data_IF_019068009801
#
_entry.id   IF_019068009801
#
_cell.length_a   1.000
_cell.length_b   1.000
_cell.length_c   1.000
_cell.angle_alpha   90.00
_cell.angle_beta   90.00
_cell.angle_gamma   90.00
#
_symmetry.space_group_name_H-M   'P 1'
#
loop_
_entity.id
_entity.type
_entity.pdbx_description
1 polymer ?
#
# COMPACT_ATOMS: atom_id res chain seq x y z
N UNK A 1 -18.33 13.49 -18.48
CA UNK A 1 -17.84 12.06 -19.51
C UNK A 1 -17.17 10.76 -18.53
N UNK A 2 -18.14 9.96 -18.73
CA UNK A 2 -17.36 8.61 -18.04
C UNK A 2 -16.28 7.99 -18.90
N UNK A 3 -16.20 6.79 -18.19
CA UNK A 3 -14.69 6.08 -19.25
C UNK A 3 -15.94 5.53 -20.38
N UNK A 4 -16.59 5.33 -20.64
CA UNK A 4 -17.33 4.96 -21.88
C UNK A 4 -16.98 6.32 -22.91
N UNK A 5 -17.20 7.63 -22.68
CA UNK A 5 -16.83 8.26 -23.82
C UNK A 5 -15.58 8.21 -24.17
N UNK A 6 -14.79 8.10 -23.17
CA UNK A 6 -12.88 8.21 -23.22
C UNK A 6 -12.65 6.93 -24.07
N UNK A 7 -12.86 5.62 -24.03
CA UNK A 7 -12.84 4.44 -24.66
C UNK A 7 -12.82 5.23 -26.45
N UNK A 8 -14.00 5.13 -26.51
CA UNK A 8 -14.73 5.79 -27.93
C UNK A 8 -13.84 6.25 -28.64
N UNK A 9 -13.46 7.51 -27.91
CA UNK A 9 -12.48 8.34 -28.79
C UNK A 9 -11.14 7.50 -29.06
N UNK A 10 -10.73 6.47 -27.54
CA UNK A 10 -9.50 5.74 -27.94
C UNK A 10 -9.37 4.75 -29.02
N UNK A 11 -10.26 4.57 -29.04
CA UNK A 11 -10.48 3.61 -30.45
C UNK A 11 -10.91 4.20 -32.15
N UNK A 12 -10.87 5.38 -32.29
CA UNK A 12 -10.67 6.43 -33.14
C UNK A 12 -9.42 6.88 -33.79
N UNK A 13 -8.75 7.20 -32.42
CA UNK A 13 -7.53 7.84 -32.68
C UNK A 13 -6.38 6.52 -32.77
N UNK A 14 -5.33 6.88 -33.41
CA UNK A 14 -3.97 6.09 -34.15
C UNK A 14 -3.53 5.68 -32.76
N UNK A 15 -2.19 4.80 -33.05
CA UNK A 15 -1.15 4.68 -32.15
C UNK A 15 -0.37 5.78 -31.79
N UNK A 16 0.18 6.58 -32.84
CA UNK A 16 0.73 8.06 -32.50
C UNK A 16 0.65 8.82 -31.56
N UNK A 17 -0.97 9.00 -32.35
CA UNK A 17 -1.60 9.92 -31.45
C UNK A 17 -2.04 9.78 -30.05
N UNK A 18 -2.04 8.23 -29.39
CA UNK A 18 -2.44 7.51 -28.19
C UNK A 18 -0.98 7.88 -27.65
N UNK A 19 0.04 7.22 -28.42
CA UNK A 19 1.44 7.46 -27.73
C UNK A 19 1.69 9.26 -27.20
N UNK A 20 1.27 10.25 -27.83
CA UNK A 20 1.08 11.55 -27.41
C UNK A 20 0.97 11.75 -26.13
N UNK A 21 -0.84 11.29 -26.27
CA UNK A 21 -1.32 11.37 -25.44
C UNK A 21 -1.50 10.63 -23.80
N UNK A 22 -0.53 9.32 -23.94
CA UNK A 22 -0.01 9.07 -22.70
C UNK A 22 1.44 9.54 -22.18
N UNK A 23 1.98 10.41 -23.30
CA UNK A 23 3.26 11.15 -23.22
C UNK A 23 2.97 12.44 -22.43
N UNK A 24 2.16 13.16 -22.15
CA UNK A 24 1.53 14.10 -21.90
C UNK A 24 1.20 14.03 -20.74
N UNK A 25 -0.06 12.72 -20.63
CA UNK A 25 0.05 12.36 -19.32
C UNK A 25 1.21 12.42 -18.42
N UNK A 26 2.01 11.20 -19.01
CA UNK A 26 2.95 10.99 -17.59
C UNK A 26 4.15 12.46 -17.42
N UNK A 27 3.84 13.93 -18.23
CA UNK A 27 4.59 14.40 -17.97
C UNK A 27 3.95 15.31 -16.91
N UNK A 28 2.52 15.06 -16.93
CA UNK A 28 1.85 16.09 -16.13
C UNK A 28 1.08 15.96 -14.75
N UNK A 29 1.01 14.39 -15.02
CA UNK A 29 0.38 14.05 -13.75
C UNK A 29 1.15 13.07 -13.03
N UNK A 30 1.66 13.21 -11.69
CA UNK A 30 2.22 11.91 -10.83
C UNK A 30 2.01 11.16 -10.51
N UNK A 31 0.64 10.88 -10.28
CA UNK A 31 0.71 9.43 -10.36
C UNK A 31 -0.01 8.81 -11.56
N UNK A 32 -0.02 9.31 -12.52
CA UNK A 32 0.63 8.49 -14.01
C UNK A 32 1.87 8.05 -14.26
N UNK A 33 2.91 9.38 -14.43
CA UNK A 33 3.86 8.68 -13.97
C UNK A 33 4.58 7.67 -12.90
N UNK A 34 4.05 7.45 -12.28
CA UNK A 34 4.85 6.50 -10.99
C UNK A 34 4.19 5.31 -11.58
N UNK A 35 2.88 4.89 -11.81
CA UNK A 35 2.50 4.04 -12.32
C UNK A 35 3.16 3.03 -13.59
N UNK A 36 2.95 4.44 -14.71
CA UNK A 36 3.90 3.79 -15.60
C UNK A 36 5.24 3.97 -15.72
N UNK A 37 6.11 4.59 -15.14
CA UNK A 37 7.49 3.90 -14.76
C UNK A 37 7.35 2.71 -14.34
N UNK A 38 6.25 1.94 -13.14
CA UNK A 38 6.37 0.45 -13.09
C UNK A 38 6.13 -0.54 -13.69
N UNK A 39 5.19 -0.07 -14.83
CA UNK A 39 4.22 -0.21 -15.84
C UNK A 39 5.69 -0.90 -17.06
N UNK A 40 6.97 0.47 -16.93
CA UNK A 40 8.31 0.11 -17.93
C UNK A 40 8.87 -0.75 -17.56
N UNK A 41 9.16 -0.49 -16.13
CA UNK A 41 10.72 -0.94 -15.57
C UNK A 41 10.40 -2.28 -14.34
N UNK A 42 9.23 -2.29 -14.18
CA UNK A 42 8.92 -3.54 -13.17
C UNK A 42 9.17 -2.93 -11.85
N UNK A 43 9.85 -1.73 -11.68
CA UNK A 43 10.88 -1.25 -10.29
C UNK A 43 9.61 -0.49 -9.11
N UNK A 44 9.66 -1.04 -8.60
CA UNK A 44 8.58 -0.60 -7.40
C UNK A 44 9.41 0.25 -5.52
N UNK A 45 10.75 -0.33 -5.87
CA UNK A 45 11.20 0.42 -4.94
C UNK A 45 11.05 2.00 -4.21
N UNK A 46 11.02 2.93 -5.20
CA UNK A 46 10.54 4.22 -5.25
C UNK A 46 9.23 4.53 -4.97
N UNK A 47 8.42 4.23 -5.20
CA UNK A 47 6.84 4.03 -4.91
C UNK A 47 6.91 3.50 -3.42
N UNK A 48 7.31 2.22 -3.09
CA UNK A 48 7.48 2.01 -1.97
C UNK A 48 7.96 2.66 -0.81
N UNK A 49 9.18 3.45 -0.74
CA UNK A 49 9.91 4.11 -0.02
C UNK A 49 8.68 5.27 0.02
N UNK A 50 8.56 5.93 -0.83
CA UNK A 50 7.16 7.31 -0.95
C UNK A 50 6.11 6.58 0.12
N UNK A 51 5.64 5.90 -0.34
CA UNK A 51 4.42 5.33 0.30
C UNK A 51 4.53 5.08 1.07
N UNK A 52 5.49 4.48 1.94
CA UNK A 52 5.75 3.93 3.67
C UNK A 52 6.44 5.28 4.30
N UNK A 53 6.75 6.15 3.85
CA UNK A 53 6.55 7.50 4.31
C UNK A 53 5.21 8.38 4.77
N UNK A 54 4.57 7.98 3.61
CA UNK A 54 3.16 8.49 4.00
C UNK A 54 2.23 7.93 5.04
N UNK A 55 2.39 6.87 5.20
CA UNK A 55 1.77 5.93 6.36
C UNK A 55 2.14 6.14 7.49
N UNK A 56 3.36 5.91 8.03
CA UNK A 56 3.93 6.68 8.82
C UNK A 56 3.96 7.81 8.84
N UNK A 57 3.51 8.64 8.46
CA UNK A 57 3.08 10.52 8.65
C UNK A 57 1.75 10.68 9.07
N UNK A 58 1.45 9.29 8.61
CA UNK A 58 -0.33 9.18 8.91
C UNK A 58 -0.40 8.13 10.78
N UNK A 59 0.32 7.56 10.96
CA UNK A 59 0.80 6.46 12.26
C UNK A 59 0.57 7.32 13.12
N UNK A 60 2.25 7.22 13.24
CA UNK A 60 2.41 8.17 14.21
C UNK A 60 1.79 9.30 14.76
N UNK A 61 1.85 9.48 16.05
CA UNK A 61 1.42 10.90 16.35
C UNK A 61 1.93 11.93 16.26
N UNK A 62 1.13 13.23 15.43
CA UNK A 62 2.11 14.15 15.42
C UNK A 62 1.52 15.34 16.10
N UNK A 63 2.16 16.70 16.36
CA UNK A 63 1.64 18.13 16.69
C UNK A 63 1.25 17.74 18.20
N UNK A 64 0.90 18.84 18.48
CA UNK A 64 0.46 18.87 20.01
C UNK A 64 -0.37 18.23 20.64
N UNK A 65 -1.69 17.52 19.87
CA UNK A 65 -2.75 16.56 20.48
C UNK A 65 -2.29 15.17 20.26
N UNK A 66 -0.84 14.79 19.78
CA UNK A 66 -0.65 13.31 19.09
C UNK A 66 -1.89 12.48 19.04
N UNK A 67 -2.23 13.04 18.00
CA UNK A 67 -3.71 12.30 17.17
C UNK A 67 -2.76 11.24 16.29
N UNK A 68 -3.57 10.21 16.44
CA UNK A 68 -3.65 9.05 15.37
C UNK A 68 -4.61 8.77 14.36
N UNK A 69 -3.69 9.38 12.96
CA UNK A 69 -4.42 9.27 11.88
C UNK A 69 -4.44 8.14 11.19
N UNK A 70 -4.74 6.80 11.59
CA UNK A 70 -3.98 5.25 11.04
C UNK A 70 -5.38 5.12 10.17
N UNK A 71 -6.42 5.81 10.25
CA UNK A 71 -8.20 5.43 9.43
C UNK A 71 -7.60 6.02 7.63
N UNK A 72 -6.72 7.22 7.67
CA UNK A 72 -5.71 7.93 6.43
C UNK A 72 -4.79 7.33 5.95
N UNK A 73 -4.08 6.78 6.40
CA UNK A 73 -3.35 5.48 6.47
C UNK A 73 -4.12 4.45 5.94
N UNK A 74 -5.12 3.76 6.23
CA UNK A 74 -6.01 3.02 5.44
C UNK A 74 -6.41 3.29 4.29
N UNK A 75 -6.93 4.56 4.30
CA UNK A 75 -7.54 5.06 2.73
C UNK A 75 -5.96 5.21 1.82
N UNK A 76 -5.34 5.75 1.66
CA UNK A 76 -3.78 5.54 0.87
C UNK A 76 -3.91 4.44 0.69
N UNK A 77 -3.72 3.19 1.60
CA UNK A 77 -3.64 1.57 0.73
C UNK A 77 -4.54 1.76 0.15
N UNK A 78 -6.13 1.81 0.21
CA UNK A 78 -6.86 1.51 -0.55
C UNK A 78 -7.17 2.33 -1.73
N UNK A 79 -6.40 3.23 -2.01
CA UNK A 79 -6.21 4.12 -3.30
C UNK A 79 -5.35 3.33 -3.54
N UNK A 80 -4.12 3.54 -3.57
CA UNK A 80 -3.05 2.36 -3.75
C UNK A 80 -3.20 0.81 -4.69
N UNK A 81 -3.95 0.36 -4.08
CA UNK A 81 -4.74 -0.64 -4.60
C UNK A 81 -5.69 -0.53 -6.04
N UNK A 82 -6.09 0.23 -6.17
CA UNK A 82 -6.52 0.54 -7.34
C UNK A 82 -5.68 0.17 -8.70
N UNK A 83 -4.24 0.62 -8.42
CA UNK A 83 -3.34 0.52 -9.10
C UNK A 83 -2.67 -0.98 -9.83
N UNK A 84 -3.45 -1.97 -9.05
CA UNK A 84 -3.48 -3.55 -9.20
C UNK A 84 -1.87 -3.79 -8.77
N UNK A 85 -1.16 -3.02 -8.21
CA UNK A 85 0.66 -4.09 -8.49
C UNK A 85 0.68 -4.47 -6.86
N UNK A 86 -0.01 -5.82 -7.22
CA UNK A 86 0.43 -6.59 -5.82
C UNK A 86 1.44 -6.96 -5.22
N UNK A 87 3.10 -6.73 -5.48
CA UNK A 87 3.89 -6.43 -4.31
C UNK A 87 3.80 -5.16 -3.91
N UNK A 88 3.47 -4.18 -4.84
CA UNK A 88 3.55 -2.70 -4.07
C UNK A 88 1.90 -2.87 -2.74
N UNK A 89 1.21 -3.45 -3.16
CA UNK A 89 0.35 -3.68 -1.97
C UNK A 89 0.79 -4.53 -0.79
N UNK A 90 1.58 -5.35 -0.56
CA UNK A 90 1.87 -6.39 0.40
C UNK A 90 3.19 -5.67 0.68
N UNK A 91 3.91 -4.96 0.15
CA UNK A 91 5.19 -4.39 0.85
C UNK A 91 4.26 -3.40 2.08
N UNK A 92 3.21 -2.17 1.77
CA UNK A 92 2.80 -1.54 2.07
C UNK A 92 1.90 -1.56 3.49
N UNK A 93 1.05 -2.86 3.25
CA UNK A 93 0.41 -3.74 4.12
C UNK A 93 0.87 -3.83 5.43
N UNK A 94 2.31 -4.65 4.76
CA UNK A 94 3.26 -5.42 6.00
C UNK A 94 3.76 -4.05 6.82
N UNK A 95 3.98 -2.99 6.39
CA UNK A 95 4.67 -1.64 6.93
C UNK A 95 3.68 -1.06 7.56
N UNK A 96 2.30 -1.00 7.34
CA UNK A 96 1.11 -0.62 8.33
C UNK A 96 0.94 -1.23 9.34
N UNK A 97 1.51 -2.92 8.99
CA UNK A 97 1.22 -3.84 10.53
C UNK A 97 2.12 -2.83 11.52
N UNK A 98 3.67 -3.36 10.71
CA UNK A 98 4.93 -2.98 11.84
C UNK A 98 4.78 -1.97 12.35
N UNK A 99 4.48 -0.58 11.77
CA UNK A 99 4.09 0.69 12.18
C UNK A 99 3.04 0.86 12.98
N UNK A 100 1.64 0.36 13.19
CA UNK A 100 0.98 -0.25 14.37
C UNK A 100 0.97 -1.05 15.38
N UNK A 101 2.30 -2.04 14.96
CA UNK A 101 2.74 -2.88 16.25
C UNK A 101 3.41 -2.00 16.99
N UNK A 102 4.26 -0.76 16.31
CA UNK A 102 5.11 0.08 17.58
C UNK A 102 4.68 1.04 17.90
N UNK A 103 3.34 1.50 17.36
CA UNK A 103 2.06 2.58 18.40
C UNK A 103 2.02 1.49 19.66
N UNK A 104 1.14 -0.04 19.41
CA UNK A 104 1.14 -0.29 20.75
C UNK A 104 2.55 -0.77 21.70
N UNK A 105 3.55 -0.94 20.99
CA UNK A 105 4.71 -0.82 22.15
C UNK A 105 5.41 0.73 22.61
N UNK A 106 5.18 1.59 22.13
CA UNK A 106 5.41 2.76 22.61
C UNK A 106 4.25 3.14 23.22
N UNK A 107 2.74 3.15 22.88
CA UNK A 107 2.01 4.02 23.94
C UNK A 107 0.92 3.51 24.46
N UNK A 108 1.06 1.50 24.47
CA UNK A 108 0.35 1.31 24.89
C UNK A 108 -0.94 0.60 24.30
N UNK A 109 -1.46 1.66 23.50
CA UNK A 109 -2.54 1.62 22.24
C UNK A 109 -3.62 0.39 22.06
N UNK A 110 -4.81 0.44 22.47
CA UNK A 110 -5.45 -1.20 22.79
C UNK A 110 -6.80 -0.97 21.99
N UNK A 111 -6.93 -0.36 21.33
CA UNK A 111 -8.52 -0.39 20.34
C UNK A 111 -8.48 -1.64 20.04
N UNK A 112 -9.81 -2.42 20.18
CA UNK A 112 -10.30 -3.28 19.59
C UNK A 112 -10.36 -3.39 17.83
N UNK A 113 -11.02 -2.55 17.18
CA UNK A 113 -11.54 -1.80 15.85
C UNK A 113 -9.14 -1.69 15.32
N UNK A 114 -8.44 -1.18 16.38
CA UNK A 114 -7.41 -1.34 15.97
C UNK A 114 -6.39 -2.23 15.51
N UNK A 115 -6.65 -3.73 16.67
CA UNK A 115 -5.79 -4.44 16.39
C UNK A 115 -6.67 -5.59 14.88
N UNK A 116 -8.63 -5.27 14.61
CA UNK A 116 -9.11 -5.72 13.55
C UNK A 116 -8.38 -5.18 12.40
N UNK A 117 -7.91 -4.20 12.44
CA UNK A 117 -7.28 -3.10 11.05
C UNK A 117 -5.91 -3.89 11.13
N UNK A 118 -5.27 -3.87 12.05
CA UNK A 118 -3.72 -4.99 11.75
C UNK A 118 -3.85 -6.37 10.97
N UNK A 119 -4.75 -7.25 11.50
CA UNK A 119 -5.18 -8.54 11.26
C UNK A 119 -5.75 -8.63 9.79
N UNK A 120 -6.75 -7.56 9.70
CA UNK A 120 -7.46 -7.49 7.77
C UNK A 120 -5.98 -7.27 7.04
N UNK A 121 -4.99 -6.42 7.55
CA UNK A 121 -3.87 -5.66 6.34
C UNK A 121 -2.73 -6.93 6.62
N UNK A 122 -2.76 -7.40 7.63
CA UNK A 122 -1.96 -8.94 8.10
C UNK A 122 -1.84 -10.09 6.55
N UNK A 123 -3.31 -10.50 6.89
CA UNK A 123 -3.90 -11.42 5.74
C UNK A 123 -4.25 -11.09 4.72
N UNK A 124 -4.30 -9.42 4.27
CA UNK A 124 -4.07 -9.00 3.01
C UNK A 124 -3.11 -9.03 2.07
N UNK A 125 -1.59 -8.88 2.91
CA UNK A 125 -0.55 -8.91 2.42
C UNK A 125 0.37 -10.59 2.44
N UNK A 126 -0.30 -11.50 3.48
CA UNK A 126 0.02 -13.04 3.03
C UNK A 126 -0.93 -13.29 2.28
N UNK A 127 -2.13 -13.12 1.69
CA UNK A 127 -2.80 -13.78 0.79
C UNK A 127 -2.00 -13.35 -0.58
N UNK A 128 -1.89 -12.01 -1.03
CA UNK A 128 -0.96 -11.16 -1.91
C UNK A 128 0.23 -12.43 -2.09
N UNK A 129 0.90 -12.93 -1.09
CA UNK A 129 2.15 -13.27 -1.49
C UNK A 129 2.03 -14.77 -1.87
N UNK A 130 0.95 -15.55 -1.37
CA UNK A 130 0.71 -16.77 -1.62
C UNK A 130 -0.08 -16.37 -3.22
N UNK A 131 -0.47 -15.75 -3.42
CA UNK A 131 -0.98 -15.26 -5.49
C UNK A 131 0.25 -15.16 -6.14
N UNK A 132 1.12 -14.95 -5.52
CA UNK A 132 2.45 -14.46 -6.46
C UNK A 132 3.55 -15.65 -5.62
N UNK A 133 2.89 -16.59 -5.10
CA UNK A 133 4.12 -17.68 -4.81
C UNK A 133 5.64 -17.36 -4.57
N UNK A 134 5.66 -16.26 -3.54
CA UNK A 134 6.99 -15.87 -3.15
C UNK A 134 7.38 -15.56 -1.14
N UNK A 135 6.36 -16.63 -1.14
CA UNK A 135 6.65 -16.68 0.81
C UNK A 135 8.27 -17.04 0.98
N UNK A 136 8.98 -17.18 0.44
CA UNK A 136 10.58 -17.79 0.77
C UNK A 136 11.06 -15.82 1.05
N UNK A 137 10.89 -15.21 0.43
CA UNK A 137 10.98 -13.76 0.57
C UNK A 137 10.74 -13.10 1.58
N UNK A 138 9.14 -13.53 2.11
CA UNK A 138 8.82 -12.94 3.47
C UNK A 138 8.61 -13.80 4.83
N UNK A 139 9.16 -14.72 4.68
CA UNK A 139 8.99 -15.84 5.43
C UNK A 139 9.19 -15.32 6.60
N UNK A 140 10.85 -14.51 6.99
CA UNK A 140 11.71 -14.29 7.78
C UNK A 140 10.90 -12.92 8.65
N UNK A 141 10.11 -11.95 7.73
CA UNK A 141 9.84 -10.87 8.50
C UNK A 141 8.18 -10.83 8.61
N UNK A 142 7.57 -12.43 8.09
CA UNK A 142 6.21 -12.93 8.63
C UNK A 142 6.20 -13.28 10.23
N UNK A 143 7.61 -13.86 10.63
CA UNK A 143 7.77 -14.45 11.70
C UNK A 143 7.76 -13.89 12.09
N UNK A 144 9.06 -12.80 12.47
CA UNK A 144 9.30 -11.12 12.79
C UNK A 144 7.70 -10.75 13.66
N UNK A 145 7.27 -10.30 13.05
CA UNK A 145 5.76 -10.09 12.83
C UNK A 145 4.69 -10.55 13.68
N UNK A 146 4.48 -12.33 13.38
CA UNK A 146 3.80 -13.12 14.19
C UNK A 146 4.06 -13.16 15.50
N UNK A 147 5.30 -12.98 15.76
CA UNK A 147 6.03 -13.24 17.08
C UNK A 147 5.82 -12.24 18.17
N UNK A 148 6.58 -10.87 17.61
CA UNK A 148 5.93 -9.37 17.86
C UNK A 148 4.32 -9.25 18.73
N UNK A 149 3.43 -9.82 17.30
CA UNK A 149 2.14 -9.48 17.64
C UNK A 149 1.63 -10.72 18.55
N UNK A 150 2.11 -11.39 19.14
CA UNK A 150 1.71 -12.04 20.46
C UNK A 150 2.23 -12.02 21.47
N UNK A 151 3.20 -10.89 21.69
CA UNK A 151 3.71 -10.02 22.41
C UNK A 151 2.50 -9.04 22.95
N UNK A 152 1.48 -8.92 22.28
CA UNK A 152 0.63 -8.05 22.33
C UNK A 152 -1.28 -8.25 22.23
N UNK A 153 -1.73 -10.37 22.39
CA UNK A 153 -2.52 -10.89 22.23
C UNK A 153 -3.10 -10.94 21.03
N UNK A 154 -1.99 -10.30 19.86
CA UNK A 154 -2.70 -10.53 18.28
C UNK A 154 -1.83 -12.05 18.26
N UNK A 155 -3.00 -13.21 17.46
CA UNK A 155 -2.49 -14.24 17.11
C UNK A 155 -2.24 -14.16 15.21
N UNK A 156 -1.51 -13.77 14.95
CA UNK A 156 -1.10 -13.79 13.59
C UNK A 156 -0.71 -14.90 12.70
N UNK A 157 -1.20 -15.65 11.83
CA UNK A 157 -0.89 -16.67 11.47
C UNK A 157 -1.05 -16.71 9.61
N UNK A 158 0.17 -17.30 8.64
CA UNK A 158 0.03 -17.28 7.23
C UNK A 158 0.97 -18.66 6.65
#
# INVERSE_FOLDING_TARGET
>A
MGFREVKIELERIDKPEIIKLISEMYKKIPSVKAYLDVFATGEIEQLVSKYKKEIERYIYPSGSNMVLRESEARKLIRTIRKMKITELNIELELHYVICCMEIIQDFGYSDDNYYIAIEKMFYSATNGIAELGIIERYEKQLDSISFKASEFGLELNY
#
